data_IF_449691375302
#
_entry.id   IF_449691375302
#
_cell.length_a   1.000
_cell.length_b   1.000
_cell.length_c   1.000
_cell.angle_alpha   90.00
_cell.angle_beta   90.00
_cell.angle_gamma   90.00
#
_symmetry.space_group_name_H-M   'P 1'
#
loop_
_entity.id
_entity.type
_entity.pdbx_description
1 polymer ?
#
# COMPACT_ATOMS: atom_id res chain seq x y z
N UNK A 1 -56.47 -23.25 -9.15
CA UNK A 1 -55.32 -22.22 -9.68
C UNK A 1 -54.82 -20.90 -8.26
N UNK A 2 -53.89 -21.97 -8.02
CA UNK A 2 -53.50 -21.37 -6.44
C UNK A 2 -52.38 -20.21 -6.99
N UNK A 3 -52.77 -18.87 -6.73
CA UNK A 3 -51.77 -17.99 -6.86
C UNK A 3 -50.86 -17.94 -5.92
N UNK A 4 -49.41 -18.17 -6.56
CA UNK A 4 -48.38 -18.17 -4.84
C UNK A 4 -47.61 -16.39 -4.82
N UNK A 5 -48.38 -15.77 -4.17
CA UNK A 5 -48.08 -14.34 -3.73
C UNK A 5 -46.47 -14.98 -3.44
N UNK A 6 -45.62 -14.09 -4.07
CA UNK A 6 -44.27 -14.12 -3.54
C UNK A 6 -44.26 -12.86 -2.79
N UNK A 7 -44.29 -12.92 -1.23
CA UNK A 7 -44.11 -11.62 -0.31
C UNK A 7 -42.51 -11.30 -0.60
N UNK A 8 -42.12 -10.61 -1.02
CA UNK A 8 -41.07 -9.90 -1.23
C UNK A 8 -40.09 -9.13 0.15
N UNK A 9 -40.04 -10.52 0.94
CA UNK A 9 -38.92 -9.62 2.69
C UNK A 9 -38.97 -8.07 2.68
N UNK A 10 -38.72 -7.89 3.77
CA UNK A 10 -38.30 -6.35 3.82
C UNK A 10 -36.89 -6.16 4.10
N UNK A 11 -36.14 -7.51 4.74
CA UNK A 11 -35.05 -7.71 4.78
C UNK A 11 -33.96 -8.05 3.47
N UNK A 12 -34.61 -8.43 2.21
CA UNK A 12 -33.83 -7.90 1.16
C UNK A 12 -33.71 -6.43 0.66
N UNK A 13 -35.11 -5.71 0.90
CA UNK A 13 -34.58 -4.26 0.24
C UNK A 13 -34.04 -4.10 0.76
N UNK A 14 -33.63 -3.55 2.31
CA UNK A 14 -33.00 -3.39 2.60
C UNK A 14 -31.26 -3.21 3.20
N UNK A 15 -31.07 -4.89 2.71
CA UNK A 15 -29.77 -5.45 1.78
C UNK A 15 -29.62 -4.68 0.83
N UNK A 16 -29.79 -4.76 -0.62
CA UNK A 16 -29.89 -3.89 -1.60
C UNK A 16 -29.35 -2.88 -1.19
N UNK A 17 -30.69 -1.73 -1.03
CA UNK A 17 -30.40 -0.59 -0.09
C UNK A 17 -28.63 -0.11 0.21
N UNK A 18 -28.66 -0.98 0.79
CA UNK A 18 -27.31 -1.50 1.95
C UNK A 18 -26.32 -1.20 0.76
N UNK A 19 -26.63 -2.11 -0.17
CA UNK A 19 -24.99 -2.36 -1.48
C UNK A 19 -25.08 -1.41 -2.34
N UNK A 20 -25.93 -0.73 -2.36
CA UNK A 20 -26.56 0.60 -3.46
C UNK A 20 -25.95 1.86 -3.20
N UNK A 21 -26.09 2.06 -1.38
CA UNK A 21 -25.14 2.51 -0.75
C UNK A 21 -23.43 3.01 -0.85
N UNK A 22 -23.36 1.49 -0.28
CA UNK A 22 -22.05 1.34 -0.48
C UNK A 22 -21.33 1.74 -1.41
N UNK A 23 -21.89 1.22 -2.88
CA UNK A 23 -21.22 1.22 -4.38
C UNK A 23 -21.39 2.77 -4.76
N UNK A 24 -22.20 3.50 -4.71
CA UNK A 24 -21.86 5.44 -4.16
C UNK A 24 -21.50 6.00 -3.63
N UNK A 25 -20.79 5.11 -1.95
CA UNK A 25 -20.21 5.82 -1.88
C UNK A 25 -18.57 5.50 -2.18
N UNK A 26 -18.35 4.69 -2.82
CA UNK A 26 -17.53 3.69 -3.43
C UNK A 26 -16.59 5.28 -4.44
N UNK A 27 -17.54 5.65 -5.23
CA UNK A 27 -18.01 6.16 -6.70
C UNK A 27 -17.27 7.46 -6.08
N UNK A 28 -17.74 7.60 -4.59
CA UNK A 28 -17.82 9.67 -4.31
C UNK A 28 -16.14 9.25 -3.80
N UNK A 29 -15.32 8.55 -3.24
CA UNK A 29 -14.30 8.14 -2.70
C UNK A 29 -13.03 8.09 -4.32
N UNK A 30 -13.77 7.52 -5.03
CA UNK A 30 -12.50 7.64 -6.53
C UNK A 30 -12.65 9.10 -6.59
N UNK A 31 -13.56 9.43 -7.17
CA UNK A 31 -13.64 11.04 -7.44
C UNK A 31 -12.90 11.79 -6.77
N UNK A 32 -12.67 11.15 -5.11
CA UNK A 32 -11.94 12.03 -4.25
C UNK A 32 -10.73 12.27 -4.28
N UNK A 33 -10.26 10.60 -4.57
CA UNK A 33 -8.59 10.31 -4.35
C UNK A 33 -8.60 10.54 -5.95
N UNK A 34 -8.81 11.03 -7.19
CA UNK A 34 -8.69 11.34 -8.36
C UNK A 34 -8.40 12.72 -8.55
N UNK A 35 -9.41 13.96 -7.68
CA UNK A 35 -8.95 15.09 -7.14
C UNK A 35 -8.05 15.70 -6.39
N UNK A 36 -7.36 14.30 -5.44
CA UNK A 36 -6.62 14.79 -4.40
C UNK A 36 -5.24 14.19 -4.57
N UNK A 37 -5.33 13.35 -6.03
CA UNK A 37 -3.54 12.94 -6.72
C UNK A 37 -3.41 14.00 -7.83
N UNK A 38 -4.58 14.57 -8.18
CA UNK A 38 -4.27 15.65 -9.73
C UNK A 38 -3.87 16.86 -8.55
N UNK A 39 -4.10 16.87 -7.14
CA UNK A 39 -3.85 18.21 -6.36
C UNK A 39 -2.30 17.51 -5.52
N UNK A 40 -1.44 16.64 -5.92
CA UNK A 40 0.05 15.90 -5.12
C UNK A 40 -0.74 16.12 -3.50
N UNK A 41 -2.06 15.88 -3.26
CA UNK A 41 -1.91 15.48 -1.65
C UNK A 41 -2.46 13.89 -1.22
N UNK A 42 -1.08 13.29 -1.15
CA UNK A 42 -0.99 11.65 -1.59
C UNK A 42 -1.50 11.18 0.28
N UNK A 43 -1.73 12.32 0.90
CA UNK A 43 -2.10 11.77 2.69
C UNK A 43 -3.71 11.99 2.48
N UNK A 44 -4.35 12.44 1.23
CA UNK A 44 -5.80 12.36 1.35
C UNK A 44 -6.05 10.97 0.05
N UNK A 45 -5.54 10.76 -0.84
CA UNK A 45 -5.81 9.35 -1.70
C UNK A 45 -5.32 8.36 -0.44
N UNK A 46 -4.60 8.22 0.48
CA UNK A 46 -4.41 7.39 1.52
C UNK A 46 -5.78 6.89 2.10
N UNK A 47 -6.05 8.04 2.68
CA UNK A 47 -7.34 8.21 3.85
C UNK A 47 -8.76 7.60 2.80
N UNK A 48 -8.61 8.22 1.60
CA UNK A 48 -9.77 7.42 0.67
C UNK A 48 -9.90 6.37 0.34
N UNK A 49 -8.43 5.62 -0.39
CA UNK A 49 -8.22 4.70 -0.85
C UNK A 49 -8.63 3.50 0.54
N UNK A 50 -8.21 3.63 1.96
CA UNK A 50 -8.36 2.52 3.00
C UNK A 50 -9.94 2.86 3.60
N UNK A 51 -10.54 4.29 3.46
CA UNK A 51 -11.98 3.81 3.31
C UNK A 51 -12.88 3.14 2.11
N UNK A 52 -12.45 3.46 1.07
CA UNK A 52 -13.12 1.87 0.00
C UNK A 52 -12.21 0.42 0.35
N UNK A 53 -11.70 0.47 0.81
CA UNK A 53 -10.75 -0.82 1.09
C UNK A 53 -12.09 -1.36 2.37
N UNK A 54 -12.33 -1.03 3.34
CA UNK A 54 -13.48 -1.04 4.35
C UNK A 54 -14.82 -1.02 3.75
N UNK A 55 -15.28 -1.16 2.58
CA UNK A 55 -16.79 -0.91 2.22
C UNK A 55 -16.74 -2.38 1.43
N UNK A 56 -16.24 -3.47 1.56
CA UNK A 56 -16.66 -4.78 1.08
C UNK A 56 -16.71 -4.62 -0.93
N UNK A 57 -16.74 -3.46 -1.25
CA UNK A 57 -17.16 -3.15 -2.95
C UNK A 57 -15.89 -3.46 -3.79
N UNK A 58 -16.42 -4.55 -4.44
CA UNK A 58 -15.02 -4.71 -5.94
C UNK A 58 -14.63 -3.49 -5.71
N UNK A 59 -13.10 -3.00 -5.72
CA UNK A 59 -12.10 -2.15 -6.19
C UNK A 59 -11.67 -2.51 -7.48
N UNK A 60 -11.78 -1.35 -8.32
CA UNK A 60 -10.95 -1.54 -9.63
C UNK A 60 -9.73 -1.36 -10.04
N UNK A 61 -8.85 -2.04 -11.00
CA UNK A 61 -7.31 -1.88 -10.62
C UNK A 61 -7.23 -0.72 -10.43
N UNK A 62 -7.57 0.61 -11.28
CA UNK A 62 -7.27 1.72 -11.11
C UNK A 62 -7.32 2.94 -9.85
N UNK A 63 -8.10 2.13 -9.48
CA UNK A 63 -8.38 2.61 -7.69
C UNK A 63 -6.74 2.05 -7.23
N UNK A 64 -6.36 0.85 -6.87
CA UNK A 64 -4.89 0.18 -6.44
C UNK A 64 -3.96 0.93 -7.24
N UNK A 65 -3.90 1.11 -8.22
CA UNK A 65 -2.81 1.60 -8.78
C UNK A 65 -2.80 3.29 -7.90
N UNK A 66 -3.50 4.07 -8.17
CA UNK A 66 -3.63 5.78 -7.68
C UNK A 66 -3.09 5.60 -6.36
N UNK A 67 -3.65 4.68 -5.66
CA UNK A 67 -3.17 3.87 -4.23
C UNK A 67 -1.67 3.48 -4.02
N UNK A 68 -1.62 2.71 -4.71
CA UNK A 68 0.25 2.59 -4.85
C UNK A 68 1.51 3.67 -4.92
N UNK A 69 0.59 4.34 -5.97
CA UNK A 69 1.02 5.64 -5.97
C UNK A 69 1.65 7.15 -5.25
N UNK A 70 -0.03 6.57 -4.35
CA UNK A 70 0.07 7.45 -3.55
C UNK A 70 1.27 6.69 -1.83
N UNK A 71 0.89 5.62 -1.91
CA UNK A 71 1.78 5.06 -1.06
C UNK A 71 3.48 4.82 -0.81
N UNK A 72 3.98 4.62 -2.08
CA UNK A 72 4.64 4.83 -2.58
C UNK A 72 5.88 6.25 -2.32
N UNK A 73 5.14 6.87 -2.62
CA UNK A 73 4.86 8.86 -2.70
C UNK A 73 5.41 9.25 -1.04
N UNK A 74 4.56 8.25 -0.26
CA UNK A 74 4.38 8.53 1.44
C UNK A 74 5.79 7.53 1.86
N UNK A 75 6.27 6.85 1.23
CA UNK A 75 7.02 6.03 1.77
C UNK A 75 6.69 4.51 2.08
N UNK A 76 5.33 4.40 2.11
CA UNK A 76 5.15 3.26 2.19
C UNK A 76 5.40 2.31 1.15
N UNK A 77 6.44 1.33 0.94
CA UNK A 77 6.89 0.67 0.07
C UNK A 77 6.04 -0.69 -0.12
N UNK A 78 6.19 -1.19 1.05
CA UNK A 78 4.84 -2.41 1.32
C UNK A 78 3.46 -2.28 0.69
N UNK A 79 2.62 -1.46 1.21
CA UNK A 79 1.85 -0.89 0.92
C UNK A 79 1.91 -0.75 -0.61
N UNK A 80 2.74 0.11 -1.28
CA UNK A 80 2.53 0.48 -2.37
C UNK A 80 2.93 -1.64 -3.50
N UNK A 81 3.51 -1.96 -3.01
CA UNK A 81 3.77 -3.20 -3.61
C UNK A 81 2.43 -4.23 -3.41
N UNK A 82 1.85 -4.61 -2.28
CA UNK A 82 0.87 -5.05 -2.02
C UNK A 82 -0.53 -4.81 -2.92
N UNK A 83 -0.76 -3.44 -2.90
CA UNK A 83 -1.41 -2.96 -3.88
C UNK A 83 -1.04 -2.53 -5.45
N UNK A 84 -0.47 -3.02 -5.83
CA UNK A 84 0.24 -3.22 -7.35
C UNK A 84 -0.34 -4.87 -7.47
N UNK A 85 0.18 -5.72 -6.54
CA UNK A 85 -0.66 -7.23 -6.72
C UNK A 85 -2.37 -7.47 -6.88
N UNK A 86 -2.66 -6.45 -6.14
CA UNK A 86 -4.17 -6.11 -5.95
C UNK A 86 -4.36 -6.02 -7.39
N UNK A 87 -3.67 -4.88 -7.85
CA UNK A 87 -4.02 -4.50 -9.06
C UNK A 87 -3.97 -5.45 -10.55
N UNK A 88 -2.91 -6.03 -9.90
CA UNK A 88 -2.65 -7.18 -11.18
C UNK A 88 -3.55 -8.18 -10.49
N UNK A 89 -4.01 -8.48 -9.65
CA UNK A 89 -5.26 -9.80 -9.76
C UNK A 89 -6.74 -9.05 -10.33
N UNK A 90 -6.85 -8.22 -10.73
CA UNK A 90 -8.12 -7.58 -11.07
C UNK A 90 -7.49 -7.68 -12.60
N UNK A 91 -6.62 -6.79 -12.95
CA UNK A 91 -5.73 -6.98 -14.72
C UNK A 91 -4.52 -7.04 -14.65
N UNK A 92 -3.91 -8.43 -15.26
CA UNK A 92 -2.78 -8.82 -16.02
C UNK A 92 -2.52 -7.66 -16.65
N UNK A 93 -1.34 -6.64 -16.48
CA UNK A 93 -0.94 -5.96 -17.04
C UNK A 93 0.72 -6.18 -16.72
N UNK A 94 1.69 -5.97 -18.37
CA UNK A 94 2.83 -5.90 -18.13
C UNK A 94 3.89 -4.73 -17.70
N UNK A 95 3.47 -3.78 -17.20
CA UNK A 95 3.86 -2.40 -16.89
C UNK A 95 3.84 -2.72 -15.63
N UNK A 96 2.58 -2.98 -14.83
CA UNK A 96 2.22 -2.89 -13.56
C UNK A 96 3.31 -4.17 -12.92
N UNK A 97 3.43 -5.70 -13.83
CA UNK A 97 4.22 -6.50 -13.64
C UNK A 97 5.51 -6.18 -13.35
N UNK A 98 5.99 -5.05 -14.20
CA UNK A 98 7.73 -4.61 -14.08
C UNK A 98 7.74 -3.68 -12.73
N UNK A 99 6.58 -2.65 -12.27
CA UNK A 99 7.01 -2.01 -11.81
C UNK A 99 6.65 -2.49 -10.24
N UNK A 100 6.04 -3.74 -10.13
CA UNK A 100 6.50 -5.06 -8.89
C UNK A 100 7.88 -5.22 -8.79
N UNK A 101 8.27 -5.93 -10.40
CA UNK A 101 9.73 -6.10 -10.21
C UNK A 101 10.79 -5.26 -9.77
N UNK A 102 10.62 -4.04 -10.44
CA UNK A 102 11.36 -3.13 -10.05
C UNK A 102 11.44 -2.50 -8.50
N UNK A 103 9.70 -2.67 -7.95
CA UNK A 103 9.98 -2.78 -6.16
C UNK A 103 11.02 -3.76 -5.79
N UNK A 104 10.82 -5.09 -6.11
CA UNK A 104 11.46 -6.00 -5.29
C UNK A 104 12.98 -5.85 -5.46
N UNK A 105 13.18 -5.59 -6.78
CA UNK A 105 15.05 -5.49 -7.28
C UNK A 105 15.63 -4.14 -6.31
N UNK A 106 14.77 -3.35 -5.27
CA UNK A 106 15.35 -2.30 -4.87
C UNK A 106 15.19 -2.38 -3.41
N UNK A 107 14.16 -2.56 -3.14
CA UNK A 107 13.59 -2.74 -1.60
C UNK A 107 13.34 -4.22 -0.81
N UNK A 108 13.87 -4.78 0.20
CA UNK A 108 13.57 -5.66 0.77
C UNK A 108 12.71 -5.74 1.88
N UNK A 109 11.95 -6.61 2.15
CA UNK A 109 11.08 -7.20 3.34
C UNK A 109 11.89 -6.94 4.69
N UNK A 110 11.74 -6.24 5.92
CA UNK A 110 12.43 -6.18 7.27
C UNK A 110 11.38 -6.44 8.18
N UNK A 111 11.67 -6.86 9.31
CA UNK A 111 10.67 -6.59 10.65
C UNK A 111 12.05 -6.24 12.03
N UNK A 112 11.88 -4.84 12.04
CA UNK A 112 12.46 -4.13 12.94
C UNK A 112 11.66 -3.84 14.53
N UNK A 113 12.52 -4.29 15.17
CA UNK A 113 12.39 -3.93 16.72
C UNK A 113 13.19 -3.16 17.35
N UNK A 114 12.55 -1.79 18.05
CA UNK A 114 13.53 -0.50 18.68
C UNK A 114 13.29 0.12 19.19
N UNK A 115 13.83 1.56 19.29
CA UNK A 115 13.72 2.35 19.76
C UNK A 115 13.70 3.63 18.67
N UNK A 116 15.29 3.23 17.70
CA UNK A 116 14.92 3.66 16.53
C UNK A 116 15.86 3.45 15.43
N UNK A 117 15.90 4.04 14.07
CA UNK A 117 16.64 3.80 12.68
C UNK A 117 17.28 4.91 12.45
N UNK A 118 18.59 4.98 12.14
CA UNK A 118 19.88 5.38 11.49
C UNK A 118 20.40 5.01 10.65
N UNK A 119 20.40 5.76 9.46
CA UNK A 119 20.88 5.52 8.00
C UNK A 119 22.51 5.68 8.53
N UNK A 120 23.20 4.53 8.28
CA UNK A 120 24.72 4.93 8.01
C UNK A 120 26.04 5.09 6.88
N UNK A 121 25.06 4.36 5.87
CA UNK A 121 25.60 4.88 4.52
C UNK A 121 24.63 4.45 3.68
N UNK A 122 24.60 4.91 2.47
CA UNK A 122 23.74 4.21 1.14
C UNK A 122 23.08 5.41 0.21
N UNK A 123 22.36 6.15 1.12
CA UNK A 123 20.96 6.43 0.32
C UNK A 123 21.23 7.62 -0.53
N UNK A 124 21.14 7.85 -1.93
CA UNK A 124 20.84 9.23 -2.30
C UNK A 124 19.80 9.58 -3.48
N UNK A 125 18.96 8.10 -3.51
CA UNK A 125 18.13 8.09 -4.11
C UNK A 125 16.51 8.83 -3.23
N UNK A 126 15.61 9.42 -3.98
CA UNK A 126 14.52 10.17 -3.16
C UNK A 126 13.24 9.07 -2.67
N UNK A 127 13.05 8.08 -3.39
CA UNK A 127 12.08 7.05 -3.00
C UNK A 127 12.97 6.15 -1.93
N UNK A 128 13.79 5.87 -2.06
CA UNK A 128 14.58 5.08 -0.59
C UNK A 128 14.90 6.11 0.70
N UNK A 129 14.91 7.14 0.33
CA UNK A 129 15.06 8.43 2.11
C UNK A 129 13.75 8.55 2.30
N UNK A 130 12.45 8.36 1.66
CA UNK A 130 10.89 8.26 2.14
C UNK A 130 10.69 7.05 2.70
N UNK A 131 10.93 5.60 2.08
CA UNK A 131 11.09 4.56 2.96
C UNK A 131 11.62 4.73 4.06
N UNK A 132 12.85 5.08 4.27
CA UNK A 132 13.52 5.30 5.32
C UNK A 132 13.44 5.92 6.58
N UNK A 133 12.57 6.97 5.74
CA UNK A 133 11.51 8.42 6.67
C UNK A 133 10.46 7.71 7.67
N UNK A 134 9.76 6.94 6.61
CA UNK A 134 8.47 6.26 6.94
C UNK A 134 9.02 4.78 7.52
N UNK A 135 9.72 4.56 7.28
CA UNK A 135 10.34 3.05 8.96
C UNK A 135 10.56 3.70 9.96
N UNK A 136 11.40 5.23 9.95
CA UNK A 136 11.57 6.02 11.22
C UNK A 136 10.18 6.40 12.17
N UNK A 137 9.50 7.21 11.40
CA UNK A 137 8.51 7.00 12.18
C UNK A 137 7.27 6.33 12.52
N UNK A 138 7.58 5.15 11.90
CA UNK A 138 6.58 3.96 12.72
C UNK A 138 7.12 3.39 13.89
N UNK A 139 8.70 3.14 14.07
CA UNK A 139 9.40 2.57 14.90
C UNK A 139 9.24 3.35 15.77
N UNK A 140 9.52 4.94 15.49
CA UNK A 140 9.25 5.60 16.81
C UNK A 140 7.73 6.20 17.34
N UNK A 141 6.82 5.61 16.49
CA UNK A 141 5.59 5.95 16.67
C UNK A 141 5.34 4.36 17.78
N UNK A 142 5.34 3.01 17.08
CA UNK A 142 5.01 1.45 17.64
C UNK A 142 6.14 1.01 18.63
N UNK A 143 7.55 0.99 18.17
CA UNK A 143 8.29 0.96 18.48
C UNK A 143 8.61 -0.72 17.56
N UNK A 144 8.10 -0.79 16.64
CA UNK A 144 7.79 -1.79 16.03
C UNK A 144 8.06 -1.28 14.16
N UNK A 145 8.41 -1.97 12.92
CA UNK A 145 8.46 -1.64 11.89
C UNK A 145 8.10 -3.39 11.20
N UNK A 146 6.89 -3.37 10.03
CA UNK A 146 7.20 -4.79 9.22
C UNK A 146 6.53 -4.05 8.35
N UNK A 147 7.58 -4.19 7.29
CA UNK A 147 7.59 -3.01 5.75
C UNK A 147 8.90 -3.34 5.38
N UNK A 148 9.07 -2.47 4.33
CA UNK A 148 10.10 -2.55 3.05
C UNK A 148 11.23 -1.59 2.63
N UNK A 149 12.06 -2.02 2.81
CA UNK A 149 13.96 -1.06 3.05
C UNK A 149 14.56 -1.25 1.77
N UNK A 150 15.17 -0.26 0.94
CA UNK A 150 16.17 -0.17 0.36
C UNK A 150 17.03 -0.97 0.72
N UNK A 151 18.37 -1.36 0.03
CA UNK A 151 19.81 -2.01 0.61
C UNK A 151 20.58 -0.66 0.76
N UNK A 152 21.44 -1.09 1.92
CA UNK A 152 22.03 -0.06 2.94
C UNK A 152 22.81 -0.35 3.84
N UNK A 153 23.23 0.14 4.66
CA UNK A 153 23.64 0.17 6.32
C UNK A 153 22.93 0.63 7.15
N UNK A 154 22.07 -0.15 8.31
CA UNK A 154 21.27 1.03 9.02
C UNK A 154 21.93 0.87 10.16
N UNK A 155 21.36 1.44 11.50
CA UNK A 155 21.74 0.90 12.91
C UNK A 155 20.08 0.95 13.40
N UNK A 156 19.90 -0.07 14.29
CA UNK A 156 18.51 -0.28 15.21
C UNK A 156 18.88 -0.43 16.50
N UNK A 157 18.37 0.40 17.60
CA UNK A 157 19.02 0.59 18.85
C UNK A 157 20.08 0.09 18.94
N UNK A 158 21.21 0.47 18.51
CA UNK A 158 22.56 0.48 18.60
C UNK A 158 23.36 -0.78 17.93
N UNK A 159 22.54 -1.47 16.86
CA UNK A 159 23.28 -2.65 16.50
C UNK A 159 22.48 -2.60 14.68
N UNK A 160 24.12 -2.95 14.08
CA UNK A 160 24.83 -2.60 12.27
C UNK A 160 23.34 -3.72 12.06
N UNK A 161 22.90 -3.11 11.47
CA UNK A 161 21.95 -4.22 9.55
C UNK A 161 22.20 -3.89 8.51
N UNK A 162 22.89 -4.84 8.39
CA UNK A 162 23.42 -4.61 6.67
C UNK A 162 22.27 -5.43 5.69
N UNK A 163 21.30 -4.46 4.42
CA UNK A 163 20.21 -5.23 3.55
C UNK A 163 21.24 -4.84 2.44
N UNK A 164 21.73 -6.50 1.94
CA UNK A 164 22.39 -6.16 0.92
C UNK A 164 21.56 -6.58 -0.41
N UNK A 165 21.99 -6.14 -1.59
CA UNK A 165 21.34 -6.44 -2.97
C UNK A 165 21.75 -7.85 -3.12
N UNK A 166 20.70 -8.55 -3.96
CA UNK A 166 20.89 -9.88 -4.82
C UNK A 166 22.28 -9.55 -5.84
N UNK A 167 23.46 -10.05 -5.37
CA UNK A 167 25.07 -10.24 -5.99
C UNK A 167 25.53 -9.80 -5.06
N UNK A 168 25.70 -9.10 -4.03
CA UNK A 168 26.63 -8.53 -2.93
C UNK A 168 27.11 -9.07 -2.33
N UNK A 169 26.75 -10.48 -2.13
CA UNK A 169 27.22 -11.13 -0.83
C UNK A 169 28.82 -11.89 -0.78
N UNK A 170 29.11 -11.93 -2.24
CA UNK A 170 30.77 -12.52 -2.64
C UNK A 170 32.03 -11.46 -2.51
N UNK A 171 32.00 -10.97 -1.42
CA UNK A 171 32.83 -9.70 -1.21
C UNK A 171 33.71 -10.09 -0.18
N UNK A 172 33.99 -10.84 0.85
CA UNK A 172 34.64 -11.37 1.93
C UNK A 172 34.84 -12.87 2.37
N UNK A 173 35.89 -13.39 1.55
CA UNK A 173 37.16 -13.88 2.40
C UNK A 173 38.09 -14.17 0.96
#
# INVERSE_FOLDING_TARGET
MLLLLTVLQPADAANEAQKSARAAEVIRLRDEMERLAARGVWVGVERAYEQMERSEVELRSADHVLAAQAAMTLGDVGSARERIEHALAVVADDHLAGWRDEIDARFVHVQLEGPDLELVRGMTRPDALAAYRFAQTELARTGVFDGMLSYGVYEVGGRTLVLAGPGELNGSE
#
